data_IF_938417810266
#
_entry.id   IF_938417810266
#
_cell.length_a   1.000
_cell.length_b   1.000
_cell.length_c   1.000
_cell.angle_alpha   90.00
_cell.angle_beta   90.00
_cell.angle_gamma   90.00
#
_symmetry.space_group_name_H-M   'P 1'
#
loop_
_entity.id
_entity.type
_entity.pdbx_description
1 polymer ?
#
# COMPACT_ATOMS: atom_id res chain seq x y z
N UNK A 1 -0.73 -15.33 27.26
CA UNK A 1 -0.19 -17.38 27.14
C UNK A 1 0.39 -17.04 27.72
N UNK A 2 1.42 -16.96 26.65
CA UNK A 2 2.99 -17.26 26.98
C UNK A 2 3.74 -16.34 28.41
N UNK A 3 3.47 -15.46 28.75
CA UNK A 3 3.40 -14.27 29.46
C UNK A 3 2.49 -15.05 31.11
N UNK A 4 1.73 -15.61 31.03
CA UNK A 4 1.29 -16.08 32.18
C UNK A 4 1.92 -17.32 32.38
N UNK A 5 2.07 -17.79 31.77
CA UNK A 5 2.90 -19.39 31.92
C UNK A 5 4.36 -19.05 32.04
N UNK A 6 5.39 -18.42 31.59
CA UNK A 6 6.64 -17.89 32.16
C UNK A 6 6.48 -17.17 33.59
N UNK A 7 5.82 -16.82 34.22
CA UNK A 7 5.52 -16.45 35.16
C UNK A 7 5.23 -17.49 36.50
N UNK A 8 4.62 -18.48 36.03
CA UNK A 8 4.94 -19.67 36.86
C UNK A 8 5.89 -20.73 36.40
N UNK A 9 6.69 -20.94 34.99
CA UNK A 9 7.46 -21.95 34.34
C UNK A 9 8.17 -21.14 33.96
N UNK A 10 9.30 -20.14 33.88
CA UNK A 10 10.36 -19.39 33.34
C UNK A 10 10.67 -20.29 31.96
N UNK A 11 11.20 -21.30 32.35
CA UNK A 11 11.50 -22.25 31.53
C UNK A 11 10.82 -22.96 30.57
N UNK A 12 9.50 -22.28 30.53
CA UNK A 12 8.83 -23.76 29.71
C UNK A 12 9.01 -23.34 28.11
N UNK A 13 8.96 -24.46 27.56
CA UNK A 13 9.49 -24.48 25.96
C UNK A 13 8.36 -25.29 25.80
N UNK A 14 7.51 -25.31 24.29
CA UNK A 14 6.93 -25.91 23.47
C UNK A 14 6.68 -25.38 22.17
N UNK A 15 5.62 -26.11 21.78
CA UNK A 15 5.33 -25.77 20.08
C UNK A 15 4.50 -24.38 20.41
N UNK A 16 3.20 -24.66 21.50
CA UNK A 16 2.07 -22.90 21.47
C UNK A 16 3.27 -21.81 22.05
N UNK A 17 4.17 -21.79 22.63
CA UNK A 17 5.28 -21.09 23.06
C UNK A 17 6.22 -20.31 22.20
N UNK A 18 6.92 -21.49 21.55
CA UNK A 18 7.38 -21.34 20.24
C UNK A 18 6.94 -20.66 19.09
N UNK A 19 5.18 -20.70 18.30
CA UNK A 19 4.83 -20.32 17.21
C UNK A 19 4.49 -18.84 18.04
N UNK A 20 3.35 -18.60 19.27
CA UNK A 20 3.74 -17.09 19.19
C UNK A 20 4.87 -16.50 19.67
N UNK A 21 6.07 -16.58 20.02
CA UNK A 21 7.66 -16.19 19.64
C UNK A 21 7.64 -15.94 18.41
N UNK A 22 7.46 -16.65 17.11
CA UNK A 22 7.76 -16.57 15.65
C UNK A 22 6.69 -15.78 15.31
N UNK A 23 5.32 -15.90 15.48
CA UNK A 23 4.52 -14.72 15.58
C UNK A 23 4.97 -13.42 15.24
N UNK A 24 5.15 -13.20 16.99
CA UNK A 24 6.02 -11.62 17.50
C UNK A 24 6.53 -11.25 16.79
N UNK A 25 7.88 -11.66 16.82
CA UNK A 25 9.00 -11.51 16.22
C UNK A 25 8.94 -11.25 14.54
N UNK A 26 8.07 -12.35 13.76
CA UNK A 26 7.67 -11.84 12.50
C UNK A 26 6.74 -10.83 12.32
N UNK A 27 6.06 -10.36 13.43
CA UNK A 27 5.01 -9.23 13.43
C UNK A 27 5.93 -8.20 13.35
N UNK A 28 6.57 -8.21 14.48
CA UNK A 28 7.34 -6.96 14.22
C UNK A 28 8.58 -6.43 13.26
N UNK A 29 9.26 -7.45 12.80
CA UNK A 29 9.71 -7.65 11.84
C UNK A 29 9.11 -6.95 10.79
N UNK A 30 8.01 -7.24 10.23
CA UNK A 30 6.83 -6.33 9.29
C UNK A 30 6.90 -5.40 9.66
N UNK A 31 6.75 -4.61 10.57
CA UNK A 31 5.81 -3.52 11.42
C UNK A 31 6.82 -2.13 10.98
N UNK A 32 8.65 -2.93 11.28
CA UNK A 32 9.73 -1.95 11.30
C UNK A 32 10.21 -2.04 9.87
N UNK A 33 10.10 -3.18 8.94
CA UNK A 33 10.24 -2.99 7.39
C UNK A 33 9.42 -1.80 7.22
N UNK A 34 8.18 -2.28 7.23
CA UNK A 34 7.05 -0.76 6.71
C UNK A 34 7.21 0.36 7.35
N UNK A 35 7.57 0.53 8.36
CA UNK A 35 8.05 1.91 8.69
C UNK A 35 9.18 2.36 7.90
N UNK A 36 10.46 1.23 8.12
CA UNK A 36 11.70 1.77 6.99
C UNK A 36 11.03 2.21 5.90
N UNK A 37 10.27 1.58 5.19
CA UNK A 37 10.00 1.76 3.79
C UNK A 37 9.39 2.96 3.79
N UNK A 38 8.49 2.97 4.32
CA UNK A 38 7.74 4.83 4.12
C UNK A 38 8.24 5.55 4.29
N UNK A 39 10.15 5.70 5.23
CA UNK A 39 10.89 6.50 5.57
C UNK A 39 11.72 6.57 4.33
N UNK A 40 12.27 5.27 3.54
CA UNK A 40 12.62 5.25 2.32
C UNK A 40 12.10 5.87 1.15
N UNK A 41 10.94 4.94 0.93
CA UNK A 41 10.16 6.33 -0.25
C UNK A 41 9.75 7.26 0.42
N UNK A 42 9.55 7.80 1.16
CA UNK A 42 9.22 9.12 1.60
C UNK A 42 10.75 10.39 1.29
N UNK A 43 12.01 9.77 1.44
CA UNK A 43 13.45 10.14 1.21
C UNK A 43 13.37 10.27 0.04
N UNK A 44 13.09 9.02 -1.16
CA UNK A 44 13.22 9.03 -2.58
C UNK A 44 12.63 10.13 -3.19
N UNK A 45 10.65 9.82 -2.66
CA UNK A 45 9.69 10.70 -3.54
C UNK A 45 10.56 12.29 -2.98
N UNK A 46 11.06 12.52 -2.00
CA UNK A 46 11.19 14.17 -1.93
C UNK A 46 12.87 14.44 -2.65
N UNK A 47 13.70 13.79 -2.79
CA UNK A 47 14.41 13.76 -3.90
C UNK A 47 14.53 14.00 -5.11
N UNK A 48 13.17 13.35 -5.71
CA UNK A 48 12.90 13.36 -6.86
C UNK A 48 11.59 14.11 -6.95
N UNK A 49 10.69 14.62 -6.10
CA UNK A 49 9.94 15.49 -6.46
C UNK A 49 10.31 17.04 -6.27
N UNK A 50 11.16 16.91 -4.87
CA UNK A 50 11.79 18.26 -4.35
C UNK A 50 10.29 18.97 -3.54
N UNK A 51 9.50 18.41 -3.27
CA UNK A 51 8.08 19.11 -2.98
C UNK A 51 7.64 18.58 -1.79
N UNK A 52 7.32 18.98 -0.09
CA UNK A 52 6.97 18.36 0.19
C UNK A 52 5.24 17.71 0.19
N UNK A 53 4.67 18.84 -0.76
CA UNK A 53 3.20 18.91 -0.77
C UNK A 53 2.99 18.05 -2.13
N UNK A 54 3.85 17.65 -2.98
CA UNK A 54 3.72 16.56 -3.88
C UNK A 54 3.71 15.25 -3.26
N UNK A 55 4.92 15.07 -2.19
CA UNK A 55 5.26 13.93 -1.27
C UNK A 55 3.90 13.56 -0.92
N UNK A 56 3.42 14.82 -0.09
CA UNK A 56 2.06 14.02 0.83
C UNK A 56 0.94 14.00 -0.18
N UNK A 57 0.71 14.68 -1.45
CA UNK A 57 -0.40 14.10 -2.71
C UNK A 57 -0.11 12.73 -3.16
N UNK A 58 1.49 12.24 -3.02
CA UNK A 58 1.50 10.74 -3.20
C UNK A 58 1.34 9.68 -2.49
N UNK A 59 1.30 10.23 -0.69
CA UNK A 59 1.61 8.98 0.43
C UNK A 59 0.31 9.24 0.69
N UNK A 60 -0.57 10.52 0.77
CA UNK A 60 -2.03 10.21 1.59
C UNK A 60 -2.95 9.19 0.98
N UNK A 61 -2.91 9.15 -0.67
CA UNK A 61 -4.21 8.34 -1.02
C UNK A 61 -3.57 7.13 -0.16
N UNK A 62 -2.27 6.60 -0.56
CA UNK A 62 -1.64 5.09 -0.21
C UNK A 62 -1.70 4.78 1.10
N UNK A 63 -1.54 5.63 2.08
CA UNK A 63 -1.91 5.83 3.63
C UNK A 63 -3.45 5.41 3.70
N UNK A 64 -4.82 6.61 2.70
CA UNK A 64 -6.21 5.85 2.81
C UNK A 64 -6.32 4.71 2.53
N UNK A 65 -5.97 4.14 1.20
CA UNK A 65 -5.77 2.94 0.84
C UNK A 65 -5.68 1.32 1.94
N UNK A 66 -4.59 2.23 3.14
CA UNK A 66 -4.13 1.14 3.62
C UNK A 66 -5.02 0.67 5.15
N UNK A 67 -5.89 1.96 5.04
CA UNK A 67 -6.84 2.10 6.09
C UNK A 67 -8.24 1.29 5.38
N UNK A 68 -8.45 1.93 4.52
CA UNK A 68 -9.33 1.04 3.60
C UNK A 68 -9.18 -0.42 3.88
N UNK A 69 -8.14 -0.80 3.15
CA UNK A 69 -8.00 -2.30 3.57
C UNK A 69 -7.98 -2.92 5.05
N UNK A 70 -7.72 -2.36 5.81
CA UNK A 70 -7.67 -3.00 7.44
C UNK A 70 -9.39 -2.75 7.51
N UNK A 71 -9.84 -1.70 7.61
CA UNK A 71 -11.24 -1.71 7.08
C UNK A 71 -12.28 -2.48 6.77
N UNK A 72 -11.86 -2.97 5.69
CA UNK A 72 -12.57 -4.25 4.70
C UNK A 72 -12.28 -5.34 5.79
N UNK A 73 -11.20 -6.07 5.84
CA UNK A 73 -10.82 -7.32 6.79
C UNK A 73 -11.12 -7.02 8.11
N UNK A 74 -11.90 -6.07 8.55
CA UNK A 74 -13.05 -5.92 9.90
C UNK A 74 -14.09 -6.63 9.43
N UNK A 75 -14.43 -6.04 8.21
CA UNK A 75 -15.87 -6.21 8.02
C UNK A 75 -16.49 -7.29 7.53
N UNK A 76 -15.02 -7.90 6.57
CA UNK A 76 -15.17 -9.35 6.33
C UNK A 76 -15.00 -10.59 7.42
N UNK A 77 -14.24 -9.98 8.25
CA UNK A 77 -14.17 -10.78 10.06
C UNK A 77 -12.43 -11.68 9.40
N UNK A 78 -12.02 -10.76 8.31
CA UNK A 78 -10.49 -11.66 8.25
C UNK A 78 -9.33 -11.39 9.06
N UNK A 79 -9.41 -11.77 10.51
CA UNK A 79 -7.79 -11.89 11.23
C UNK A 79 -6.92 -11.07 10.30
N UNK A 80 -6.05 -10.65 11.27
CA UNK A 80 -4.34 -10.33 10.63
C UNK A 80 -3.84 -11.94 11.45
N UNK A 81 -2.47 -11.73 10.75
CA UNK A 81 -2.03 -12.85 11.49
C UNK A 81 -0.46 -12.95 10.53
N UNK A 82 0.42 -13.49 11.23
CA UNK A 82 1.69 -13.23 10.49
C UNK A 82 2.11 -13.94 9.35
N UNK A 83 1.21 -14.93 8.56
CA UNK A 83 1.65 -15.06 7.64
C UNK A 83 0.85 -14.06 5.90
N UNK A 84 -0.21 -12.99 6.52
CA UNK A 84 -0.53 -12.12 5.53
C UNK A 84 -0.38 -11.15 6.18
N UNK A 85 -0.10 -10.61 7.12
CA UNK A 85 1.19 -9.09 8.02
C UNK A 85 1.62 -8.34 6.44
N UNK A 86 2.35 -9.26 5.46
CA UNK A 86 3.56 -8.96 4.57
C UNK A 86 2.94 -8.18 3.49
N UNK A 87 1.39 -8.46 3.58
CA UNK A 87 1.03 -7.50 2.59
C UNK A 87 0.46 -6.07 2.58
N UNK A 88 1.23 -5.45 3.53
CA UNK A 88 0.68 -3.99 4.00
C UNK A 88 2.01 -3.22 3.51
N UNK A 89 3.24 -3.83 3.47
CA UNK A 89 4.77 -3.39 2.83
C UNK A 89 4.68 -3.98 1.68
N UNK A 90 3.94 -4.40 1.24
CA UNK A 90 3.90 -4.77 -0.64
C UNK A 90 3.06 -3.81 -0.55
N UNK A 91 2.01 -3.82 -0.56
CA UNK A 91 0.62 -2.79 -0.46
C UNK A 91 0.93 -1.08 -0.51
N UNK A 92 2.24 -0.80 0.12
CA UNK A 92 3.14 0.39 0.39
C UNK A 92 3.30 0.96 -0.89
N UNK A 93 4.87 -0.40 -1.16
CA UNK A 93 5.45 -0.21 -2.72
C UNK A 93 4.65 -0.02 -3.81
N UNK A 94 3.67 -1.08 -4.01
CA UNK A 94 2.96 -1.07 -5.15
C UNK A 94 1.89 0.15 -5.25
N UNK A 95 1.29 0.77 -4.10
CA UNK A 95 0.72 1.48 -3.87
C UNK A 95 1.05 3.04 -4.52
N UNK A 96 2.54 3.05 -4.05
CA UNK A 96 3.50 4.58 -4.18
C UNK A 96 3.60 4.42 -5.88
N UNK A 97 3.79 3.18 -6.49
CA UNK A 97 4.40 3.28 -7.73
C UNK A 97 2.93 3.69 -8.68
N UNK A 98 1.79 3.76 -8.37
CA UNK A 98 0.88 3.49 -8.73
C UNK A 98 0.47 5.54 -8.98
N UNK A 99 0.45 6.00 -7.70
CA UNK A 99 0.12 7.35 -7.20
C UNK A 99 1.30 8.23 -7.68
N UNK A 100 2.60 7.96 -7.72
CA UNK A 100 3.30 8.84 -8.05
C UNK A 100 3.36 9.16 -9.95
N UNK A 101 3.31 8.29 -10.83
CA UNK A 101 2.32 8.61 -11.97
C UNK A 101 1.52 9.31 -12.48
N UNK A 102 0.60 9.83 -11.56
CA UNK A 102 -0.80 10.69 -11.58
C UNK A 102 0.15 11.99 -10.63
N UNK A 103 0.86 12.20 -9.94
CA UNK A 103 1.14 13.18 -9.52
C UNK A 103 1.98 14.15 -10.72
N UNK A 104 2.73 13.06 -11.19
CA UNK A 104 3.75 13.70 -12.40
C UNK A 104 3.14 14.22 -13.72
N UNK A 105 2.15 13.10 -13.79
CA UNK A 105 1.11 13.90 -15.20
C UNK A 105 0.78 15.06 -14.58
N UNK A 106 0.56 15.29 -13.68
CA UNK A 106 -0.63 15.96 -13.32
C UNK A 106 0.74 17.62 -12.85
N UNK A 107 1.67 17.42 -12.74
CA UNK A 107 2.91 18.32 -12.84
C UNK A 107 3.59 18.77 -13.62
N UNK A 108 3.24 17.86 -15.09
CA UNK A 108 3.55 17.75 -16.51
C UNK A 108 2.28 18.43 -16.92
N UNK A 109 1.36 19.13 -16.33
CA UNK A 109 0.46 20.12 -16.65
C UNK A 109 -0.91 19.33 -17.65
N UNK A 110 -0.92 17.31 -16.93
CA UNK A 110 -2.16 17.11 -17.92
C UNK A 110 -3.45 17.43 -16.68
N UNK A 111 -4.15 17.96 -17.83
CA UNK A 111 -5.54 18.52 -17.13
C UNK A 111 -6.74 17.60 -16.99
N UNK A 112 -6.81 16.64 -17.56
CA UNK A 112 -7.95 15.08 -17.74
C UNK A 112 -6.96 13.65 -17.42
N UNK A 113 -6.41 13.78 -16.11
CA UNK A 113 -5.71 12.81 -15.85
C UNK A 113 -6.24 11.11 -16.08
N UNK A 114 -7.59 11.22 -16.13
CA UNK A 114 -8.56 9.70 -16.20
C UNK A 114 -8.43 9.81 -17.76
N UNK A 115 -8.16 10.18 -18.46
CA UNK A 115 -8.40 10.32 -20.13
C UNK A 115 -6.95 9.91 -20.79
N UNK A 116 -5.88 9.98 -19.78
CA UNK A 116 -4.54 9.70 -20.27
C UNK A 116 -4.53 7.99 -20.68
N UNK A 117 -3.84 7.81 -21.69
CA UNK A 117 -3.15 6.70 -22.08
C UNK A 117 -2.60 6.15 -20.79
N UNK A 118 -1.70 6.74 -19.61
CA UNK A 118 -1.45 6.55 -18.59
C UNK A 118 -2.65 6.04 -17.48
N UNK A 119 -4.03 6.43 -17.22
CA UNK A 119 -4.49 5.88 -16.92
C UNK A 119 -5.12 4.48 -17.00
N UNK A 120 -4.96 4.43 -18.15
CA UNK A 120 -4.99 3.37 -18.79
C UNK A 120 -4.36 1.89 -18.72
N UNK A 121 -2.82 2.13 -18.53
CA UNK A 121 -1.53 1.74 -18.12
C UNK A 121 -1.85 1.16 -16.74
N UNK A 122 -1.93 2.32 -16.06
CA UNK A 122 -2.34 1.58 -14.42
C UNK A 122 -3.51 0.46 -13.98
N UNK A 123 -4.35 1.47 -15.02
CA UNK A 123 -5.81 0.47 -14.55
C UNK A 123 -5.22 -1.51 -15.30
N UNK A 124 -4.85 -1.57 -16.29
CA UNK A 124 -4.35 -3.24 -16.83
C UNK A 124 -3.48 -3.38 -15.88
N UNK A 125 -2.16 -2.95 -15.68
CA UNK A 125 -0.85 -3.48 -14.43
C UNK A 125 -2.00 -3.70 -13.37
N UNK A 126 -2.73 -2.82 -12.39
CA UNK A 126 -3.49 -2.98 -11.52
C UNK A 126 -4.40 -4.79 -11.33
N UNK A 127 -4.86 -4.55 -12.59
CA UNK A 127 -5.69 -5.81 -13.26
C UNK A 127 -4.78 -7.15 -13.04
N UNK A 128 -3.74 -6.83 -13.97
CA UNK A 128 -2.89 -7.80 -13.77
C UNK A 128 -2.34 -8.33 -12.80
N UNK A 129 -1.44 -7.40 -11.75
CA UNK A 129 -1.31 -7.89 -10.56
C UNK A 129 -2.61 -8.31 -9.66
N UNK A 130 -3.81 -7.80 -9.74
CA UNK A 130 -4.63 -8.30 -9.19
C UNK A 130 -5.44 -9.66 -9.45
N UNK A 131 -4.97 -10.19 -10.80
CA UNK A 131 -5.17 -11.21 -11.09
C UNK A 131 -3.87 -12.16 -10.18
N UNK A 132 -3.08 -12.00 -10.29
CA UNK A 132 -1.80 -12.63 -9.86
C UNK A 132 -2.20 -12.69 -8.59
N UNK A 133 -2.27 -11.78 -6.83
CA UNK A 133 -2.98 -11.92 -6.03
C UNK A 133 -3.86 -12.57 -6.07
N UNK A 134 -5.11 -12.61 -6.79
CA UNK A 134 -6.21 -13.75 -6.69
C UNK A 134 -6.35 -14.93 -6.97
N UNK A 135 -4.98 -15.28 -7.62
CA UNK A 135 -4.57 -16.58 -7.81
C UNK A 135 -4.10 -17.09 -6.81
N UNK A 136 -3.59 -16.47 -5.90
CA UNK A 136 -3.16 -16.65 -4.71
C UNK A 136 -4.41 -17.22 -3.33
N UNK A 137 -5.44 -16.38 -4.08
CA UNK A 137 -6.75 -17.13 -2.87
C UNK A 137 -7.09 -18.45 -2.98
N UNK A 138 -6.86 -18.79 -4.18
CA UNK A 138 -7.83 -20.06 -4.33
C UNK A 138 -6.23 -21.22 -3.91
N UNK A 139 -5.11 -20.73 -3.14
CA UNK A 139 -4.24 -21.97 -2.56
C UNK A 139 -5.09 -22.52 -1.56
N UNK A 140 -4.70 -23.90 -1.53
CA UNK A 140 -4.86 -24.84 -0.34
C UNK A 140 -4.88 -24.44 1.04
N UNK A 141 -3.51 -23.89 1.23
CA UNK A 141 -2.92 -23.36 2.29
C UNK A 141 -3.34 -21.99 2.96
N UNK A 142 -3.73 -21.85 4.05
CA UNK A 142 -4.78 -21.02 4.59
C UNK A 142 -3.86 -19.36 4.32
N UNK A 143 -2.81 -19.21 5.16
CA UNK A 143 -1.68 -18.24 5.49
C UNK A 143 -1.77 -17.92 3.97
N UNK A 144 -1.45 -18.36 2.75
CA UNK A 144 -1.39 -18.11 1.43
C UNK A 144 -2.81 -17.70 1.13
N UNK A 145 -3.91 -18.70 1.39
CA UNK A 145 -4.87 -17.84 0.70
C UNK A 145 -5.59 -16.43 1.13
N UNK A 146 -5.48 -16.55 2.83
CA UNK A 146 -5.54 -14.96 3.32
C UNK A 146 -4.66 -13.70 2.98
N UNK A 147 -3.76 -14.17 2.70
CA UNK A 147 -2.51 -13.28 1.97
C UNK A 147 -3.08 -12.80 0.88
N UNK A 148 -3.07 -13.55 0.00
CA UNK A 148 -3.94 -13.46 -1.63
C UNK A 148 -5.10 -12.38 -1.12
N UNK A 149 -6.08 -12.73 -0.60
CA UNK A 149 -7.17 -12.14 -0.23
C UNK A 149 -6.87 -10.80 0.41
N UNK A 150 -6.18 -10.38 1.00
CA UNK A 150 -5.60 -8.82 1.48
C UNK A 150 -4.75 -8.21 0.66
N UNK A 151 -4.21 -8.74 -0.46
CA UNK A 151 -3.43 -8.22 -0.95
C UNK A 151 -4.20 -7.51 -2.51
N UNK A 152 -5.75 -8.54 -2.83
CA UNK A 152 -6.28 -8.60 -3.80
C UNK A 152 -7.61 -6.84 -3.02
N UNK A 153 -7.50 -7.05 -2.13
CA UNK A 153 -8.45 -6.45 -1.30
C UNK A 153 -7.81 -4.16 -1.64
N UNK A 154 -6.41 -4.98 -1.55
CA UNK A 154 -5.99 -3.65 -1.09
C UNK A 154 -5.08 -3.38 -2.12
N UNK A 155 -5.14 -3.97 -3.40
CA UNK A 155 -4.98 -3.37 -4.68
C UNK A 155 -6.53 -2.48 -5.05
N UNK A 156 -7.39 -3.27 -5.20
CA UNK A 156 -8.51 -2.66 -5.39
C UNK A 156 -8.75 -1.18 -4.49
N UNK A 157 -8.65 -1.05 -3.51
CA UNK A 157 -8.43 0.33 -2.71
C UNK A 157 -7.29 0.77 -3.47
N UNK A 158 -6.28 0.43 -3.25
CA UNK A 158 -5.25 1.35 -4.02
C UNK A 158 -5.40 2.03 -5.36
N UNK A 159 -6.29 1.26 -6.41
CA UNK A 159 -6.64 1.49 -7.66
C UNK A 159 -8.14 2.44 -7.30
N UNK A 160 -8.60 2.48 -6.86
CA UNK A 160 -9.63 3.50 -6.20
C UNK A 160 -9.31 4.86 -5.92
N UNK A 161 -8.44 4.54 -4.91
CA UNK A 161 -7.63 6.22 -4.62
C UNK A 161 -7.37 6.88 -5.27
N UNK A 162 -6.27 5.48 -6.46
CA UNK A 162 -5.42 6.33 -7.88
C UNK A 162 -6.27 7.07 -8.59
N UNK A 163 -7.22 6.35 -8.89
CA UNK A 163 -8.48 7.20 -9.81
C UNK A 163 -9.54 7.83 -9.44
N UNK A 164 -9.66 7.81 -8.11
CA UNK A 164 -10.92 8.57 -7.56
C UNK A 164 -10.29 9.54 -6.68
N UNK A 165 -9.82 8.99 -5.92
CA UNK A 165 -9.06 10.65 -4.56
C UNK A 165 -8.15 11.01 -5.09
N UNK A 166 -7.28 10.50 -5.78
CA UNK A 166 -6.12 11.82 -6.12
C UNK A 166 -6.24 12.34 -6.81
N UNK A 167 -7.11 12.51 -8.30
CA UNK A 167 -6.99 13.31 -9.06
C UNK A 167 -7.97 14.37 -8.67
N UNK A 168 -9.18 13.91 -7.32
CA UNK A 168 -9.56 15.02 -6.59
C UNK A 168 -8.75 16.04 -5.88
N UNK A 169 -8.32 15.27 -4.90
CA UNK A 169 -7.03 15.68 -4.74
C UNK A 169 -6.37 17.10 -4.93
N UNK A 170 -5.63 16.57 -6.08
CA UNK A 170 -4.79 17.76 -7.37
C UNK A 170 -5.54 18.35 -7.71
N UNK A 171 -6.56 18.34 -7.84
CA UNK A 171 -7.32 19.66 -8.59
C UNK A 171 -6.47 19.90 -9.95
N UNK A 172 -7.70 20.54 -10.68
CA UNK A 172 -6.89 21.37 -11.77
C UNK A 172 -5.07 21.66 -12.09
N UNK A 173 -4.71 21.45 -13.07
CA UNK A 173 -2.82 21.72 -13.20
C UNK A 173 -3.20 22.93 -13.08
N UNK A 174 -1.83 23.73 -12.33
CA UNK A 174 -1.37 25.00 -12.84
C UNK A 174 -1.09 25.44 -13.77
N UNK A 175 -2.02 26.26 -14.69
CA UNK A 175 -1.67 26.18 -15.93
C UNK A 175 -0.54 27.65 -16.14
N UNK A 176 0.84 27.02 -16.75
CA UNK A 176 1.63 27.67 -16.93
C UNK A 176 1.78 28.38 -18.01
N UNK A 177 1.66 29.67 -17.30
CA UNK A 177 1.79 30.72 -18.35
C UNK A 177 2.37 30.70 -19.34
N UNK A 178 1.77 30.15 -20.77
CA UNK A 178 3.18 30.54 -21.62
C UNK A 178 3.15 31.74 -21.63
N UNK A 179 4.10 32.00 -21.39
CA UNK A 179 5.42 32.85 -21.78
C UNK A 179 5.08 33.38 -22.95
N UNK A 180 4.41 35.03 -23.24
CA UNK A 180 4.32 35.04 -24.77
C UNK A 180 5.84 35.34 -24.86
N UNK A 181 6.21 35.39 -26.48
CA UNK A 181 7.52 35.17 -27.00
C UNK A 181 6.90 36.80 -27.12
N UNK A 182 7.81 38.13 -26.39
CA UNK A 182 7.89 39.49 -27.03
C UNK A 182 8.28 39.68 -27.91
N UNK A 183 7.61 40.55 -29.07
CA UNK A 183 7.65 41.00 -30.10
C UNK A 183 9.13 41.31 -30.36
#
# INVERSE_FOLDING_TARGET
FTEAVRKVAPDATGMPVATQEAAQTVSHAFIVAGVLALVLVSALLLAVLRSVREVAFTLAPVVLSGFLTLGSCVVIGQPLNFANIIAFPLLFGVGVAFHIYFVMAWRGGTGDLLQTSLARAVLFSALATGSAFGALWFSAHPGTASMGLILMISLIWTLVCALIFEPALLGPPERKTAETPNP
#
